data_IF_226362810293
#
_entry.id   IF_226362810293
#
_cell.length_a   1.000
_cell.length_b   1.000
_cell.length_c   1.000
_cell.angle_alpha   90.00
_cell.angle_beta   90.00
_cell.angle_gamma   90.00
#
_symmetry.space_group_name_H-M   'P 1'
#
loop_
_entity.id
_entity.type
_entity.pdbx_description
1 polymer ?
#
# COMPACT_ATOMS: atom_id res chain seq x y z
N UNK A 1 -30.53 18.37 -16.22
CA UNK A 1 -30.97 18.75 -14.47
C UNK A 1 -29.33 18.54 -14.07
N UNK A 2 -28.34 19.34 -14.32
CA UNK A 2 -27.28 19.42 -13.87
C UNK A 2 -27.05 20.12 -12.60
N UNK A 3 -26.26 19.62 -11.67
CA UNK A 3 -25.87 20.14 -10.27
C UNK A 3 -25.37 21.31 -10.39
N UNK A 4 -25.30 22.43 -10.18
CA UNK A 4 -24.44 23.05 -10.18
C UNK A 4 -23.44 23.30 -8.64
N UNK A 5 -22.36 22.56 -9.38
CA UNK A 5 -20.99 22.24 -7.99
C UNK A 5 -20.48 23.52 -7.33
N UNK A 6 -21.18 24.36 -6.82
CA UNK A 6 -21.18 25.57 -5.58
C UNK A 6 -19.24 24.91 -5.22
N UNK A 7 -18.22 25.55 -5.87
CA UNK A 7 -16.85 25.54 -5.80
C UNK A 7 -16.72 26.63 -4.87
N UNK A 8 -17.19 26.25 -3.53
CA UNK A 8 -17.01 27.55 -2.04
C UNK A 8 -15.66 27.05 -1.68
N UNK A 9 -14.25 27.81 -1.68
CA UNK A 9 -13.31 27.43 -1.21
C UNK A 9 -13.10 27.18 0.28
N UNK A 10 -13.40 25.92 0.48
CA UNK A 10 -13.94 25.46 2.28
C UNK A 10 -12.39 24.85 2.91
N UNK A 11 -11.10 25.09 2.58
CA UNK A 11 -10.09 24.45 2.50
C UNK A 11 -9.26 24.57 4.40
N UNK A 12 -10.14 26.07 4.79
CA UNK A 12 -10.22 26.48 6.16
C UNK A 12 -11.91 26.57 7.12
N UNK A 13 -12.49 25.80 6.76
CA UNK A 13 -13.80 25.29 7.50
C UNK A 13 -13.05 24.71 8.66
N UNK A 14 -13.90 24.86 10.10
CA UNK A 14 -13.72 24.15 11.13
C UNK A 14 -13.66 22.34 10.99
N UNK A 15 -14.40 22.27 9.77
CA UNK A 15 -14.96 20.63 9.64
C UNK A 15 -13.49 20.45 8.84
N UNK A 16 -12.75 20.83 8.04
CA UNK A 16 -11.69 20.49 7.32
C UNK A 16 -10.06 20.46 8.36
N UNK A 17 -10.33 21.60 9.55
CA UNK A 17 -9.69 21.27 10.78
C UNK A 17 -9.63 20.02 11.63
N UNK A 18 -10.59 19.53 11.59
CA UNK A 18 -11.27 18.59 12.65
C UNK A 18 -10.77 16.82 11.76
N UNK A 19 -11.09 17.21 10.31
CA UNK A 19 -10.21 16.01 9.32
C UNK A 19 -9.25 16.10 9.00
N UNK A 20 -8.30 17.63 8.94
CA UNK A 20 -6.91 17.21 9.09
C UNK A 20 -6.23 16.59 10.26
N UNK A 21 -7.19 16.71 11.45
CA UNK A 21 -6.40 16.62 12.47
C UNK A 21 -6.58 14.86 13.13
N UNK A 22 -7.86 14.51 12.68
CA UNK A 22 -8.11 13.11 12.08
C UNK A 22 -7.40 12.27 11.53
N UNK A 23 -6.66 12.90 10.32
CA UNK A 23 -6.06 12.62 9.71
C UNK A 23 -4.74 12.13 10.03
N UNK A 24 -4.10 13.53 9.97
CA UNK A 24 -2.62 13.35 10.83
C UNK A 24 -2.34 12.52 12.19
N UNK A 25 -3.41 12.06 12.77
CA UNK A 25 -3.11 10.64 13.29
C UNK A 25 -2.60 9.64 13.06
N UNK A 26 -3.69 9.22 11.84
CA UNK A 26 -3.08 7.88 11.02
C UNK A 26 -1.80 8.39 10.31
N UNK A 27 -2.23 9.38 9.86
CA UNK A 27 -0.76 9.67 8.46
C UNK A 27 0.35 10.08 9.19
N UNK A 28 0.77 10.32 10.08
CA UNK A 28 2.07 10.85 11.15
C UNK A 28 2.49 8.88 11.53
N UNK A 29 1.83 7.93 12.12
CA UNK A 29 2.95 6.67 12.93
C UNK A 29 2.72 6.14 11.22
N UNK A 30 1.74 6.26 10.18
CA UNK A 30 2.32 5.65 8.87
C UNK A 30 3.01 5.94 8.31
N UNK A 31 4.03 7.55 8.44
CA UNK A 31 4.69 7.93 7.55
C UNK A 31 6.14 7.69 8.53
N UNK A 32 6.32 7.35 9.83
CA UNK A 32 7.17 7.05 10.77
C UNK A 32 7.39 5.96 10.19
N UNK A 33 6.31 5.10 10.29
CA UNK A 33 6.64 3.41 9.19
C UNK A 33 7.58 3.43 8.12
N UNK A 34 6.65 3.91 7.43
CA UNK A 34 7.25 4.59 5.79
C UNK A 34 9.17 4.86 5.74
N UNK A 35 9.06 5.51 6.96
CA UNK A 35 10.65 6.29 7.08
C UNK A 35 11.56 5.23 7.75
N UNK A 36 10.91 4.66 8.71
CA UNK A 36 12.25 3.34 9.12
C UNK A 36 12.04 2.25 7.90
N UNK A 37 11.16 2.13 7.47
CA UNK A 37 11.61 0.99 5.98
C UNK A 37 12.25 1.10 5.46
N UNK A 38 12.57 2.71 4.88
CA UNK A 38 13.36 3.03 4.28
C UNK A 38 15.00 3.27 4.53
N UNK A 39 14.78 3.85 6.06
CA UNK A 39 16.08 3.63 6.45
C UNK A 39 16.62 1.98 7.03
N UNK A 40 16.33 1.18 7.02
CA UNK A 40 16.44 0.17 6.77
C UNK A 40 17.08 -0.72 5.79
N UNK A 41 16.28 0.04 4.41
CA UNK A 41 16.97 -0.38 3.24
C UNK A 41 18.49 0.62 3.02
N UNK A 42 18.10 1.97 3.14
CA UNK A 42 19.72 2.71 3.16
C UNK A 42 20.90 2.12 4.24
N UNK A 43 20.29 1.53 5.36
CA UNK A 43 21.70 0.53 6.08
C UNK A 43 22.06 -0.43 5.56
N UNK A 44 21.54 -1.23 5.03
CA UNK A 44 21.56 -2.49 4.04
C UNK A 44 22.52 -1.92 3.14
N UNK A 45 22.64 -0.66 2.19
CA UNK A 45 23.42 -0.59 1.64
C UNK A 45 24.40 0.40 1.57
N UNK A 46 24.28 1.14 3.26
CA UNK A 46 25.59 1.73 3.48
C UNK A 46 26.42 0.03 4.16
N UNK A 47 26.06 -0.60 4.67
CA UNK A 47 26.56 -1.89 5.00
C UNK A 47 26.93 -2.44 4.24
N UNK A 48 26.41 -2.98 2.79
CA UNK A 48 27.11 -3.23 1.99
C UNK A 48 28.25 -2.37 1.01
N UNK A 49 27.97 -1.46 1.23
CA UNK A 49 29.04 -0.40 0.68
C UNK A 49 30.32 -0.57 0.96
N UNK A 50 30.46 -0.95 2.41
CA UNK A 50 31.60 -1.05 3.11
C UNK A 50 32.40 -2.62 3.01
N UNK A 51 31.85 -3.48 2.60
CA UNK A 51 32.32 -4.46 2.62
C UNK A 51 32.59 -5.39 0.56
N UNK A 52 31.92 -4.38 -0.16
CA UNK A 52 32.17 -4.35 -1.74
C UNK A 52 31.00 -4.00 -2.69
N UNK A 53 31.46 -3.00 -3.67
CA UNK A 53 30.60 -2.21 -4.70
C UNK A 53 29.58 -3.36 -5.42
N UNK A 54 30.22 -4.34 -5.61
CA UNK A 54 29.79 -5.30 -6.83
C UNK A 54 28.11 -6.32 -6.20
N UNK A 55 28.34 -5.92 -5.10
CA UNK A 55 27.45 -7.09 -4.03
C UNK A 55 26.54 -6.17 -3.85
N UNK A 56 26.34 -4.94 -3.73
CA UNK A 56 25.55 -3.72 -3.58
C UNK A 56 24.62 -3.76 -5.25
N UNK A 57 25.89 -3.57 -6.36
CA UNK A 57 25.30 -3.32 -7.35
C UNK A 57 23.89 -4.60 -7.44
N UNK A 58 24.33 -5.84 -7.27
CA UNK A 58 23.56 -7.22 -7.57
C UNK A 58 22.41 -6.88 -6.91
N UNK A 59 22.52 -6.65 -5.46
CA UNK A 59 20.97 -6.26 -4.80
C UNK A 59 20.48 -5.57 -6.02
N UNK A 60 21.05 -4.02 -5.98
CA UNK A 60 20.02 -3.17 -6.53
C UNK A 60 19.24 -3.45 -8.09
N UNK A 61 20.28 -4.41 -8.72
CA UNK A 61 19.60 -5.23 -9.98
C UNK A 61 18.43 -5.97 -9.72
N UNK A 62 18.90 -6.89 -8.25
CA UNK A 62 17.65 -7.65 -8.22
C UNK A 62 16.56 -7.35 -7.22
N UNK A 63 16.67 -5.91 -7.17
CA UNK A 63 15.91 -5.49 -6.34
C UNK A 63 14.21 -4.84 -7.51
N UNK A 64 15.39 -4.43 -8.46
CA UNK A 64 14.38 -3.64 -9.57
C UNK A 64 13.82 -4.39 -10.56
N UNK A 65 14.26 -5.70 -10.55
CA UNK A 65 13.91 -6.55 -10.99
C UNK A 65 12.61 -7.67 -10.45
N UNK A 66 12.66 -7.23 -9.26
CA UNK A 66 11.97 -7.87 -8.14
C UNK A 66 10.27 -7.27 -8.46
N UNK A 67 10.63 -5.74 -8.25
CA UNK A 67 9.55 -5.07 -7.93
C UNK A 67 8.34 -5.18 -9.36
N UNK A 68 8.50 -4.94 -10.70
CA UNK A 68 7.67 -5.58 -11.62
C UNK A 68 7.42 -6.84 -11.69
N UNK A 69 7.95 -7.83 -11.33
CA UNK A 69 7.80 -9.28 -10.95
C UNK A 69 6.37 -9.83 -9.97
N UNK A 70 6.77 -8.83 -8.61
CA UNK A 70 5.68 -8.82 -7.67
C UNK A 70 4.79 -8.14 -7.70
N UNK A 71 4.98 -6.79 -8.81
CA UNK A 71 3.56 -5.98 -8.68
C UNK A 71 2.22 -6.75 -9.88
N UNK A 72 3.49 -7.58 -11.06
CA UNK A 72 2.60 -8.04 -11.81
C UNK A 72 1.98 -9.32 -11.40
N UNK A 73 2.20 -10.14 -10.35
CA UNK A 73 1.75 -11.51 -9.70
C UNK A 73 1.38 -10.83 -8.55
N UNK A 74 1.38 -9.85 -7.65
CA UNK A 74 0.75 -10.15 -6.45
C UNK A 74 -0.49 -8.91 -6.66
N UNK A 75 0.10 -8.47 -8.04
CA UNK A 75 -1.53 -7.10 -8.33
C UNK A 75 -2.57 -7.98 -8.57
N UNK A 76 -3.06 -8.83 -8.70
CA UNK A 76 -4.40 -9.77 -8.67
C UNK A 76 -4.82 -9.73 -7.23
N UNK A 77 -3.99 -9.93 -5.90
CA UNK A 77 -3.94 -9.63 -4.68
C UNK A 77 -4.19 -8.12 -4.25
N UNK A 78 -4.12 -7.77 -4.40
CA UNK A 78 -4.07 -6.03 -4.17
C UNK A 78 -4.99 -5.50 -4.23
N UNK A 79 -6.15 -6.55 -5.14
CA UNK A 79 -7.53 -6.09 -5.47
C UNK A 79 -8.37 -6.12 -4.47
N UNK A 80 -8.06 -7.91 -3.74
CA UNK A 80 -8.77 -7.88 -2.79
C UNK A 80 -8.96 -7.04 -1.97
N UNK A 81 -7.62 -6.13 -1.41
CA UNK A 81 -8.40 -5.21 -0.48
C UNK A 81 -8.84 -4.13 -0.58
N UNK A 82 -9.16 -3.62 -1.90
CA UNK A 82 -10.32 -2.83 -2.19
C UNK A 82 -11.75 -3.67 -2.59
N UNK A 83 -11.55 -4.91 -2.86
CA UNK A 83 -13.11 -5.38 -2.80
C UNK A 83 -13.64 -5.54 -1.13
N UNK A 84 -12.80 -5.78 -0.30
CA UNK A 84 -13.16 -5.89 0.97
C UNK A 84 -13.45 -4.67 1.58
N UNK A 85 -12.56 -3.19 1.38
CA UNK A 85 -13.34 -2.06 2.16
C UNK A 85 -14.71 -1.91 1.37
N UNK A 86 -14.82 -1.99 -0.16
CA UNK A 86 -15.92 -1.73 -0.53
C UNK A 86 -17.09 -2.16 0.43
N UNK A 87 -17.07 -3.89 0.07
CA UNK A 87 -17.97 -4.94 1.10
C UNK A 87 -18.24 -3.98 2.48
N UNK A 88 -17.10 -3.67 3.39
CA UNK A 88 -17.27 -2.83 4.21
C UNK A 88 -17.86 -1.86 4.07
N UNK A 89 -17.71 -1.00 3.42
CA UNK A 89 -18.97 0.35 3.41
C UNK A 89 -20.13 0.00 3.30
N UNK A 90 -20.50 -0.85 2.31
CA UNK A 90 -22.12 -1.54 2.30
C UNK A 90 -22.62 -2.11 3.21
N UNK A 91 -21.49 -2.38 4.02
CA UNK A 91 -22.61 -3.13 5.17
C UNK A 91 -22.75 -4.64 5.13
N UNK A 92 -22.31 -5.00 3.86
CA UNK A 92 -22.39 -6.53 3.84
C UNK A 92 -21.04 -7.58 3.49
N UNK A 93 -21.17 -7.55 5.57
CA UNK A 93 -19.80 -8.46 6.32
C UNK A 93 -20.52 -9.94 5.54
N UNK A 94 -21.40 -10.04 5.50
CA UNK A 94 -21.94 -11.82 5.08
C UNK A 94 -20.66 -12.18 3.66
N UNK A 95 -20.21 -11.48 2.51
CA UNK A 95 -20.08 -11.40 1.52
C UNK A 95 -18.33 -11.67 1.95
N UNK A 96 -17.91 -11.19 2.78
CA UNK A 96 -16.44 -11.16 3.29
C UNK A 96 -16.31 -12.02 3.93
N UNK A 97 -16.38 -13.43 3.77
CA UNK A 97 -15.35 -14.17 4.57
C UNK A 97 -15.60 -15.39 3.37
N UNK A 98 -16.30 -15.35 2.63
CA UNK A 98 -16.03 -15.91 1.26
C UNK A 98 -15.13 -15.79 0.38
N UNK A 99 -15.29 -14.28 0.07
CA UNK A 99 -14.44 -13.47 -0.60
C UNK A 99 -12.99 -13.67 -0.14
N UNK A 100 -12.49 -13.30 1.44
CA UNK A 100 -11.23 -13.39 1.68
C UNK A 100 -11.17 -15.58 1.54
N UNK A 101 -11.86 -16.06 1.56
CA UNK A 101 -11.48 -17.46 1.39
C UNK A 101 -11.22 -18.04 0.27
N UNK A 102 -11.32 -16.87 -1.06
CA UNK A 102 -11.36 -17.22 -2.61
C UNK A 102 -10.59 -16.59 -2.68
N UNK A 103 -9.98 -15.18 -1.89
CA UNK A 103 -8.55 -14.97 -2.33
C UNK A 103 -7.43 -15.42 -1.53
N UNK A 104 -7.43 -16.21 -0.36
CA UNK A 104 -6.43 -17.17 -0.44
C UNK A 104 -6.30 -18.31 -1.13
N UNK A 105 -7.70 -19.08 -1.55
CA UNK A 105 -7.44 -19.96 -2.66
C UNK A 105 -6.50 -19.46 -4.19
N UNK A 106 -6.55 -18.46 -4.73
CA UNK A 106 -6.30 -17.81 -5.51
C UNK A 106 -4.76 -17.27 -5.09
N UNK A 107 -4.37 -17.14 -4.45
CA UNK A 107 -3.14 -16.60 -3.82
C UNK A 107 -1.92 -17.78 -3.94
N UNK A 108 -2.16 -19.55 -3.42
CA UNK A 108 -1.58 -20.45 -3.74
C UNK A 108 -1.31 -20.66 -4.73
N UNK A 109 -1.76 -20.95 -6.20
CA UNK A 109 -1.28 -20.97 -7.51
C UNK A 109 -0.29 -19.82 -7.87
N UNK A 110 -0.80 -18.73 -7.50
CA UNK A 110 0.03 -17.36 -7.92
C UNK A 110 1.56 -17.40 -6.84
N UNK A 111 1.23 -17.40 -6.32
CA UNK A 111 2.97 -17.77 -5.30
C UNK A 111 3.67 -18.63 -5.65
N UNK A 112 3.27 -19.83 -5.92
CA UNK A 112 3.52 -21.27 -6.45
C UNK A 112 4.35 -21.30 -8.01
N UNK A 113 3.63 -20.93 -8.59
CA UNK A 113 3.89 -20.48 -9.97
C UNK A 113 4.97 -18.82 -10.61
N UNK A 114 4.13 -17.85 -9.75
CA UNK A 114 4.55 -16.85 -10.01
C UNK A 114 6.32 -16.21 -9.71
#
# INVERSE_FOLDING_TARGET
MEQPLSRKNSLFSPRAKNEATSFMKLAVPMFLTQLALQLIQVNSVIQSGNYSTDVQAGIMLAGNLWFPIMVGIGGVLFFVTPMVAQLYGAKNIKDIGPLARQAVWLSIPIVLFG
#
